data_IF_426140145103
#
_entry.id   IF_426140145103
#
_cell.length_a   1.000
_cell.length_b   1.000
_cell.length_c   1.000
_cell.angle_alpha   90.00
_cell.angle_beta   90.00
_cell.angle_gamma   90.00
#
_symmetry.space_group_name_H-M   'P 1'
#
loop_
_entity.id
_entity.type
_entity.pdbx_description
1 polymer ?
#
# COMPACT_ATOMS: atom_id res chain seq x y z
N UNK A 1 -3.15 19.04 16.53
CA UNK A 1 -2.26 18.69 16.42
C UNK A 1 -2.65 16.98 15.99
N UNK A 2 -2.16 16.17 15.25
CA UNK A 2 -2.43 15.08 15.23
C UNK A 2 -2.07 14.29 15.98
N UNK A 3 -2.55 12.82 16.35
CA UNK A 3 -2.79 11.96 17.18
C UNK A 3 -1.71 11.13 16.88
N UNK A 4 -1.97 10.63 15.53
CA UNK A 4 -1.24 9.70 14.51
C UNK A 4 -0.82 10.06 13.15
N UNK A 5 0.47 10.27 12.37
CA UNK A 5 0.70 9.95 11.29
C UNK A 5 0.00 9.23 10.03
N UNK A 6 -0.27 8.10 10.38
CA UNK A 6 -1.35 7.01 9.64
C UNK A 6 -1.90 7.93 8.75
N UNK A 7 -3.05 8.14 8.42
CA UNK A 7 -3.23 8.91 7.37
C UNK A 7 -2.55 10.11 6.77
N UNK A 8 -1.78 10.48 7.33
CA UNK A 8 -0.73 11.70 6.31
C UNK A 8 0.16 10.99 5.70
N UNK A 9 0.45 9.89 5.93
CA UNK A 9 1.52 8.59 5.06
C UNK A 9 0.83 7.78 4.41
N UNK A 10 -0.28 7.28 4.83
CA UNK A 10 -1.58 6.79 3.64
C UNK A 10 -1.81 7.88 2.60
N UNK A 11 -2.04 8.63 2.52
CA UNK A 11 -2.16 10.06 1.44
C UNK A 11 -1.04 10.24 0.90
N UNK A 12 0.34 10.13 1.31
CA UNK A 12 1.62 11.03 0.85
C UNK A 12 1.82 9.07 0.21
N UNK A 13 1.58 8.22 0.42
CA UNK A 13 2.38 7.28 -0.50
C UNK A 13 1.04 6.86 -1.71
N UNK A 14 -0.33 7.18 -1.62
CA UNK A 14 -1.17 7.28 -2.75
C UNK A 14 -0.79 8.07 -3.79
N UNK A 15 -0.40 9.53 -3.45
CA UNK A 15 0.02 10.35 -4.58
C UNK A 15 1.07 9.74 -5.00
N UNK A 16 2.29 9.71 -4.05
CA UNK A 16 3.47 9.58 -4.98
C UNK A 16 3.51 7.93 -5.61
N UNK A 17 2.59 7.35 -5.33
CA UNK A 17 2.61 6.16 -6.67
C UNK A 17 1.16 6.42 -7.54
N UNK A 18 0.62 7.45 -7.46
CA UNK A 18 -0.39 7.37 -8.67
C UNK A 18 0.21 8.48 -9.49
N UNK A 19 1.41 9.29 -9.11
CA UNK A 19 2.46 9.75 -9.91
C UNK A 19 3.52 9.10 -10.48
N UNK A 20 3.82 7.93 -9.92
CA UNK A 20 5.19 6.97 -10.54
C UNK A 20 4.23 5.50 -11.54
N UNK A 21 3.26 5.21 -11.42
CA UNK A 21 2.34 4.16 -11.76
C UNK A 21 1.72 4.37 -12.69
N UNK A 22 1.33 3.84 -14.06
CA UNK A 22 0.44 3.90 -15.35
C UNK A 22 -0.83 3.45 -14.88
N UNK A 23 -0.94 2.13 -13.71
CA UNK A 23 -2.09 2.13 -13.33
C UNK A 23 -2.82 3.32 -12.48
N UNK A 24 -4.16 2.51 -12.19
CA UNK A 24 -5.16 3.28 -11.33
C UNK A 24 -4.70 2.97 -10.17
N UNK A 25 -4.50 3.97 -9.05
CA UNK A 25 -4.23 3.94 -7.50
C UNK A 25 -5.56 4.52 -6.92
N UNK A 26 -5.74 3.88 -5.75
CA UNK A 26 -6.75 4.30 -4.70
C UNK A 26 -6.54 4.49 -3.71
N UNK A 27 -6.83 5.30 -2.92
CA UNK A 27 -6.79 5.53 -1.16
C UNK A 27 -8.05 5.01 -0.78
N UNK A 28 -8.05 3.58 0.15
CA UNK A 28 -8.86 2.67 0.19
C UNK A 28 -9.58 1.92 -1.18
N UNK A 29 -10.68 1.50 -1.01
CA UNK A 29 -11.20 -0.12 -1.64
C UNK A 29 -11.00 0.69 -2.89
N UNK A 30 -10.98 -0.04 -3.96
CA UNK A 30 -11.26 0.63 -5.53
C UNK A 30 -12.90 0.73 -5.56
N UNK A 31 -13.30 1.97 -6.54
CA UNK A 31 -14.64 2.74 -6.10
C UNK A 31 -15.14 2.28 -7.80
N UNK A 32 -14.33 2.36 -8.78
CA UNK A 32 -14.67 1.97 -10.25
C UNK A 32 -14.36 0.27 -10.74
N UNK A 33 -14.84 -0.72 -10.11
CA UNK A 33 -14.22 -2.34 -10.36
C UNK A 33 -14.81 -2.26 -11.29
N UNK A 34 -15.81 -2.13 -12.34
CA UNK A 34 -16.10 -2.79 -13.52
C UNK A 34 -15.21 -2.28 -14.58
N UNK A 35 -14.55 -2.04 -14.73
CA UNK A 35 -13.36 -1.65 -15.98
C UNK A 35 -11.82 -1.93 -15.98
N UNK A 36 -11.63 -1.83 -14.83
CA UNK A 36 -10.53 -1.65 -14.55
C UNK A 36 -9.35 -2.88 -14.37
N UNK A 37 -8.19 -3.13 -15.68
CA UNK A 37 -7.61 -4.52 -15.38
C UNK A 37 -6.78 -4.40 -14.82
N UNK A 38 -6.16 -3.35 -14.09
CA UNK A 38 -4.98 -3.22 -13.24
C UNK A 38 -4.99 -2.45 -12.21
N UNK A 39 -5.33 -2.21 -10.93
CA UNK A 39 -4.83 -1.29 -10.09
C UNK A 39 -4.17 -1.45 -8.87
N UNK A 40 -3.66 -0.68 -7.86
CA UNK A 40 -3.33 -0.69 -6.22
C UNK A 40 -4.10 0.12 -5.68
N UNK A 41 -4.72 -0.69 -4.51
CA UNK A 41 -5.10 0.11 -3.15
C UNK A 41 -4.62 0.52 -2.03
N UNK A 42 -4.23 1.40 -1.54
CA UNK A 42 -3.69 2.08 -0.34
C UNK A 42 -4.55 2.32 0.71
N UNK A 43 -4.05 1.54 1.83
CA UNK A 43 -5.24 0.91 2.94
C UNK A 43 -6.12 -0.01 2.56
N UNK A 44 -6.04 -0.61 2.44
CA UNK A 44 -7.53 -1.92 2.18
C UNK A 44 -7.03 -3.30 1.82
N UNK A 45 -7.43 -3.84 2.55
CA UNK A 45 -7.30 -5.54 2.61
C UNK A 45 -7.56 -5.52 1.07
N UNK A 46 -6.99 -7.38 0.56
CA UNK A 46 -7.64 -7.73 -0.74
C UNK A 46 -8.88 -7.90 -0.82
N UNK A 47 -9.23 -7.98 -2.18
CA UNK A 47 -11.20 -7.72 -2.36
C UNK A 47 -11.92 -8.93 -1.17
N UNK A 48 -11.35 -10.44 -0.83
CA UNK A 48 -11.71 -11.60 -0.50
C UNK A 48 -11.83 -11.63 0.75
N UNK A 49 -11.04 -10.34 1.84
CA UNK A 49 -10.90 -10.16 2.99
C UNK A 49 -12.38 -10.21 3.75
N UNK A 50 -12.12 -11.12 4.76
CA UNK A 50 -13.64 -11.11 5.40
C UNK A 50 -13.82 -9.58 6.62
N UNK A 51 -12.54 -8.86 6.62
CA UNK A 51 -12.01 -8.02 7.97
C UNK A 51 -11.61 -6.94 6.92
N UNK A 52 -11.93 -5.54 6.91
CA UNK A 52 -12.06 -4.41 6.55
C UNK A 52 -10.88 -3.72 7.43
N UNK A 53 -9.61 -4.08 7.60
CA UNK A 53 -8.30 -3.56 7.87
C UNK A 53 -7.54 -3.06 6.87
N UNK A 54 -7.51 -1.21 7.07
CA UNK A 54 -6.29 -0.15 6.35
C UNK A 54 -5.17 -0.83 6.91
N UNK A 55 -4.64 -1.05 8.16
CA UNK A 55 -3.41 -0.91 8.69
C UNK A 55 -3.81 -1.03 10.15
N UNK A 56 -2.31 -0.54 10.42
CA UNK A 56 -2.46 -0.96 12.39
C UNK A 56 -1.28 0.71 12.96
N UNK A 57 -1.13 0.78 14.10
CA UNK A 57 -0.29 1.85 14.80
C UNK A 57 -0.42 1.38 16.01
N UNK A 58 1.40 1.62 16.36
CA UNK A 58 1.70 1.77 18.14
C UNK A 58 2.41 2.84 17.97
N UNK A 59 1.96 3.23 18.93
CA UNK A 59 2.93 4.97 19.71
C UNK A 59 3.74 4.27 21.07
N UNK A 60 4.57 4.85 20.95
CA UNK A 60 5.60 4.99 22.86
C UNK A 60 6.24 6.41 22.68
N UNK A 61 5.71 6.70 24.07
CA UNK A 61 6.11 8.28 24.64
C UNK A 61 8.08 7.57 24.45
N UNK A 62 8.24 9.31 24.23
CA UNK A 62 9.91 9.23 24.36
C UNK A 62 9.96 10.35 25.77
N UNK A 63 9.98 10.06 26.67
CA UNK A 63 10.47 10.84 27.87
C UNK A 63 8.86 11.19 28.51
N UNK A 64 9.08 11.81 29.52
CA UNK A 64 7.85 12.46 30.45
C UNK A 64 7.37 13.61 30.07
N UNK A 65 6.49 14.14 30.54
CA UNK A 65 5.70 15.96 30.65
C UNK A 65 5.29 15.91 29.73
N UNK A 66 4.52 17.37 29.27
CA UNK A 66 3.72 18.03 28.21
C UNK A 66 4.40 18.24 26.80
N UNK A 67 5.76 18.13 26.86
CA UNK A 67 6.39 18.43 25.96
C UNK A 67 7.46 16.57 25.16
N UNK A 68 6.68 15.38 25.73
CA UNK A 68 6.84 14.35 25.42
C UNK A 68 6.33 14.47 23.67
N UNK A 69 7.52 13.78 22.70
CA UNK A 69 7.36 13.61 21.84
C UNK A 69 6.97 11.77 21.49
N UNK A 70 6.34 11.09 20.49
CA UNK A 70 5.54 9.97 20.47
C UNK A 70 6.92 9.50 19.12
N UNK A 71 7.07 8.40 19.65
CA UNK A 71 7.75 7.12 18.34
C UNK A 71 6.70 6.40 17.81
N UNK A 72 6.20 6.21 16.29
CA UNK A 72 5.41 5.57 16.02
C UNK A 72 5.38 4.97 15.03
N UNK A 73 5.19 3.49 15.44
CA UNK A 73 5.47 2.34 14.24
C UNK A 73 4.17 1.91 13.82
N UNK A 74 4.14 1.77 12.44
CA UNK A 74 2.83 1.02 11.44
C UNK A 74 2.57 0.74 10.46
N UNK A 75 1.73 0.11 10.15
CA UNK A 75 1.46 -0.69 8.93
C UNK A 75 0.65 -0.43 7.94
N UNK A 76 0.47 -0.04 6.81
CA UNK A 76 -0.45 -0.11 5.86
C UNK A 76 -0.53 -1.61 4.97
N UNK A 77 -1.64 -1.63 5.12
CA UNK A 77 -2.01 -3.04 4.31
C UNK A 77 -2.83 -2.15 2.50
N UNK A 78 -2.10 -2.81 1.46
CA UNK A 78 -2.15 -2.48 0.34
C UNK A 78 -2.53 -3.86 -0.43
N UNK A 79 -2.98 -3.55 -1.56
CA UNK A 79 -3.56 -4.60 -2.66
C UNK A 79 -3.12 -4.07 -4.08
N UNK A 80 -2.72 -5.12 -4.87
CA UNK A 80 -2.37 -5.22 -6.45
C UNK A 80 -3.51 -5.87 -7.18
N UNK A 81 -3.80 -5.94 -7.89
CA UNK A 81 -4.87 -6.58 -8.75
C UNK A 81 -5.17 -6.61 -10.13
N UNK A 82 -4.82 -7.23 -10.71
CA UNK A 82 -4.95 -7.90 -12.07
C UNK A 82 -5.61 -8.44 -13.02
N UNK A 83 -7.11 -8.07 -13.81
CA UNK A 83 -7.62 -8.74 -14.38
C UNK A 83 -7.54 -9.19 -16.15
N UNK A 84 -7.82 -10.55 -16.61
CA UNK A 84 -7.86 -10.32 -17.98
C UNK A 84 -8.91 -11.17 -18.12
N UNK A 85 -9.47 -10.91 -19.50
CA UNK A 85 -10.67 -12.30 -20.12
C UNK A 85 -9.94 -13.18 -20.92
N UNK A 86 -8.79 -12.86 -20.74
CA UNK A 86 -7.85 -14.27 -21.74
C UNK A 86 -7.40 -14.97 -20.49
N UNK A 87 -7.21 -16.29 -20.36
CA UNK A 87 -6.61 -17.28 -20.00
C UNK A 87 -5.44 -17.54 -19.49
N UNK A 88 -4.85 -16.25 -19.34
CA UNK A 88 -2.94 -16.50 -19.25
C UNK A 88 -2.51 -15.82 -18.05
N UNK A 89 -2.79 -16.68 -17.25
CA UNK A 89 -2.66 -16.05 -15.38
C UNK A 89 -0.76 -15.94 -15.74
N UNK A 90 0.23 -16.83 -16.60
CA UNK A 90 1.58 -16.62 -16.39
C UNK A 90 1.68 -14.61 -16.72
N UNK A 91 1.06 -14.08 -17.52
CA UNK A 91 1.66 -12.70 -18.04
C UNK A 91 0.45 -12.17 -17.05
N UNK A 92 -0.43 -12.49 -17.11
CA UNK A 92 -1.01 -11.45 -15.93
C UNK A 92 0.11 -11.59 -14.53
N UNK A 93 0.48 -13.09 -13.71
CA UNK A 93 2.03 -12.49 -12.27
C UNK A 93 2.59 -11.34 -13.19
N UNK A 94 3.36 -11.60 -14.27
CA UNK A 94 4.12 -10.42 -14.55
C UNK A 94 3.63 -9.31 -14.60
N UNK A 95 2.65 -8.86 -14.99
CA UNK A 95 2.05 -7.60 -15.18
C UNK A 95 1.67 -7.17 -13.31
N UNK A 96 1.86 -7.96 -12.57
CA UNK A 96 1.59 -7.79 -11.00
C UNK A 96 3.06 -7.43 -10.31
N UNK A 97 3.75 -8.40 -11.02
CA UNK A 97 5.18 -8.39 -9.98
C UNK A 97 6.06 -7.17 -10.98
N UNK A 98 5.94 -7.09 -12.21
CA UNK A 98 6.47 -5.06 -12.48
C UNK A 98 5.55 -4.21 -11.67
N UNK A 99 4.47 -3.90 -11.54
CA UNK A 99 3.41 -3.03 -10.26
C UNK A 99 4.20 -2.70 -9.18
N UNK A 100 4.90 -4.42 -8.93
CA UNK A 100 5.41 -4.33 -7.25
C UNK A 100 6.44 -4.05 -7.19
N UNK A 101 7.25 -4.26 -8.23
CA UNK A 101 8.98 -3.46 -8.78
C UNK A 101 8.64 -1.93 -8.74
N UNK A 102 8.33 -1.42 -9.48
CA UNK A 102 7.85 -0.04 -9.53
C UNK A 102 7.58 0.60 -8.69
N UNK A 103 6.87 0.02 -7.25
CA UNK A 103 6.16 0.44 -6.43
C UNK A 103 7.83 0.46 -5.03
N UNK A 104 7.94 -0.72 -5.51
CA UNK A 104 9.65 -0.78 -4.63
C UNK A 104 10.42 0.55 -5.12
N UNK A 105 10.54 1.16 -6.10
CA UNK A 105 11.71 1.25 -7.05
C UNK A 105 11.28 2.96 -6.16
N UNK A 106 9.67 3.44 -6.82
CA UNK A 106 9.18 4.50 -6.19
C UNK A 106 9.80 4.79 -4.42
N UNK A 107 9.18 4.06 -3.64
CA UNK A 107 9.77 4.22 -2.58
C UNK A 107 10.88 4.54 -1.93
N UNK A 108 11.81 3.24 -2.65
CA UNK A 108 13.01 3.89 -2.66
C UNK A 108 14.50 5.07 -2.82
N UNK A 109 13.13 5.66 -4.08
CA UNK A 109 13.81 6.69 -4.61
C UNK A 109 13.32 8.34 -3.23
N UNK A 110 12.54 7.72 -2.45
CA UNK A 110 12.16 9.05 -1.58
C UNK A 110 11.16 8.04 -0.65
N UNK A 111 12.22 7.77 0.83
CA UNK A 111 11.56 6.66 1.67
C UNK A 111 10.65 7.97 2.47
N UNK A 112 11.20 9.08 2.69
CA UNK A 112 10.25 10.17 3.48
C UNK A 112 8.96 10.76 2.79
N UNK A 113 8.67 10.86 1.35
CA UNK A 113 7.60 11.10 0.35
C UNK A 113 7.42 12.21 0.92
N UNK A 114 8.32 13.11 0.98
CA UNK A 114 8.70 14.80 1.52
C UNK A 114 8.05 15.06 2.41
N UNK A 115 7.94 13.56 3.49
CA UNK A 115 6.98 13.87 5.06
C UNK A 115 8.37 14.88 6.15
N UNK A 116 7.65 15.84 6.85
CA UNK A 116 8.87 16.03 8.04
C UNK A 116 8.40 14.98 8.83
N UNK A 117 9.56 15.10 10.17
CA UNK A 117 9.28 13.56 10.88
C UNK A 117 9.33 12.01 10.92
N UNK A 118 9.08 11.98 9.35
CA UNK A 118 9.74 10.37 8.99
C UNK A 118 11.10 10.21 8.57
N UNK A 119 11.83 9.23 9.26
CA UNK A 119 12.74 8.98 9.30
C UNK A 119 13.30 7.92 8.18
N UNK A 120 14.42 7.71 7.31
CA UNK A 120 14.84 7.24 6.27
C UNK A 120 15.33 6.10 6.82
N UNK A 121 15.39 5.05 6.27
CA UNK A 121 14.54 4.12 5.52
C UNK A 121 13.05 3.51 5.97
N UNK A 122 12.18 4.53 6.51
CA UNK A 122 10.91 4.54 7.19
C UNK A 122 9.99 4.41 6.57
N UNK A 123 9.79 4.08 5.06
CA UNK A 123 8.69 3.31 4.49
C UNK A 123 9.10 2.37 3.45
N UNK A 124 8.70 1.34 3.78
CA UNK A 124 9.16 -0.14 3.10
C UNK A 124 8.11 -1.18 3.20
N UNK A 125 8.53 -1.88 1.59
CA UNK A 125 7.49 -2.83 1.34
C UNK A 125 8.17 -4.03 2.22
N UNK A 126 7.13 -4.26 3.35
CA UNK A 126 7.28 -5.41 4.54
C UNK A 126 7.62 -6.64 3.82
N UNK A 127 6.49 -7.51 3.60
CA UNK A 127 5.78 -8.85 2.82
C UNK A 127 4.69 -8.23 1.95
N UNK A 128 4.35 -9.46 1.27
CA UNK A 128 3.64 -9.75 -0.07
C UNK A 128 3.18 -11.05 -0.14
N UNK A 129 2.21 -11.49 -0.45
CA UNK A 129 1.60 -12.65 -0.83
C UNK A 129 1.04 -12.42 -2.57
N UNK A 130 1.18 -13.97 -2.91
CA UNK A 130 0.22 -13.73 -4.51
C UNK A 130 -1.10 -14.80 -4.48
N UNK A 131 -1.82 -13.95 -4.61
CA UNK A 131 -3.39 -15.14 -4.95
C UNK A 131 -3.70 -14.54 -6.52
N UNK A 132 -4.15 -16.04 -6.65
CA UNK A 132 -3.96 -16.20 -8.48
C UNK A 132 -5.54 -17.63 -8.66
N UNK A 133 -6.07 -17.14 -9.78
CA UNK A 133 -6.95 -18.19 -9.96
C UNK A 133 -7.88 -17.67 -11.27
N UNK A 134 -8.99 -18.90 -12.04
CA UNK A 134 -9.87 -18.58 -12.97
C UNK A 134 -11.27 -17.68 -11.85
N UNK A 135 -11.61 -17.45 -12.95
CA UNK A 135 -12.74 -16.80 -12.85
C UNK A 135 -14.06 -16.74 -14.14
N UNK A 136 -15.16 -16.98 -13.67
CA UNK A 136 -15.88 -17.09 -14.65
C UNK A 136 -15.90 -16.62 -16.26
N UNK A 137 -15.10 -15.25 -15.78
CA UNK A 137 -14.92 -13.94 -16.92
C UNK A 137 -13.59 -13.90 -17.43
N UNK A 138 -12.40 -14.86 -17.13
CA UNK A 138 -11.23 -14.98 -17.15
C UNK A 138 -9.87 -15.18 -15.69
N UNK A 139 -9.23 -14.91 -16.37
CA UNK A 139 -8.07 -14.97 -15.04
C UNK A 139 -8.00 -13.78 -14.06
N UNK A 140 -7.42 -13.95 -12.89
CA UNK A 140 -7.25 -12.70 -12.13
C UNK A 140 -5.80 -13.12 -10.77
N UNK A 141 -4.83 -11.98 -10.74
CA UNK A 141 -3.97 -12.48 -9.45
C UNK A 141 -3.95 -10.75 -9.14
N UNK A 142 -3.88 -11.15 -7.78
CA UNK A 142 -4.00 -10.43 -6.84
C UNK A 142 -2.64 -10.54 -5.80
N UNK A 143 -1.99 -9.26 -5.59
CA UNK A 143 -0.58 -9.42 -4.68
C UNK A 143 -1.18 -8.31 -3.67
N UNK A 144 -1.63 -9.04 -2.48
CA UNK A 144 -1.53 -8.25 -1.32
C UNK A 144 -0.43 -8.21 -0.67
N UNK A 145 0.03 -6.45 0.03
CA UNK A 145 1.36 -6.51 0.66
C UNK A 145 1.53 -5.75 1.83
N UNK A 146 2.17 -5.42 2.71
CA UNK A 146 2.18 -4.46 3.68
C UNK A 146 3.22 -3.60 3.41
N UNK A 147 2.75 -2.40 3.74
CA UNK A 147 3.77 -1.32 3.89
C UNK A 147 4.33 -1.43 5.51
N UNK A 148 5.70 -1.00 6.05
CA UNK A 148 5.80 -0.08 7.25
C UNK A 148 6.35 1.12 7.14
N UNK A 149 6.24 1.59 8.10
CA UNK A 149 7.15 3.16 8.88
C UNK A 149 7.09 3.09 9.77
N UNK A 150 8.10 4.02 10.30
CA UNK A 150 8.65 4.67 11.54
C UNK A 150 8.34 6.26 11.34
N UNK A 151 7.99 6.79 12.41
CA UNK A 151 7.90 8.38 12.20
C UNK A 151 7.93 8.82 13.54
N UNK A 152 7.86 10.02 13.53
CA UNK A 152 7.75 10.21 15.07
C UNK A 152 6.71 11.36 15.23
N UNK A 153 5.49 11.43 16.13
CA UNK A 153 4.56 12.48 16.34
C UNK A 153 4.20 13.33 17.50
#
# INVERSE_FOLDING_TARGET
>A
MAESRWSDIAVAVTTALDAALTCDVFDGPATSGDKLTSYVCIGANAPDSLEPNAGQFSQRYRGLGPAATKDETGDIRCHISSWSGDNNLPALRVTVMDIFDDINAALRADQTLGLTGVRAPEIEVRSGSIRQGYTTTGARVDLPFVLSYTTQV
#
